data_IF_286355230872
#
_entry.id   IF_286355230872
#
_cell.length_a   1.000
_cell.length_b   1.000
_cell.length_c   1.000
_cell.angle_alpha   90.00
_cell.angle_beta   90.00
_cell.angle_gamma   90.00
#
_symmetry.space_group_name_H-M   'P 1'
#
loop_
_entity.id
_entity.type
_entity.pdbx_description
1 polymer ?
#
# COMPACT_ATOMS: atom_id res chain seq x y z
N UNK A 1 6.01 10.15 -4.32
CA UNK A 1 5.19 9.52 -2.41
C UNK A 1 3.91 9.54 -2.94
N UNK A 2 3.37 8.64 -3.02
CA UNK A 2 1.49 8.81 -2.55
C UNK A 2 0.72 9.19 -1.50
N UNK A 3 -0.24 9.67 -1.26
CA UNK A 3 -0.16 10.21 -0.46
C UNK A 3 -1.92 10.23 0.08
N UNK A 4 -2.82 10.25 1.15
CA UNK A 4 -4.58 10.63 0.70
C UNK A 4 -4.79 11.87 -0.15
N UNK A 5 -4.08 12.87 -0.10
CA UNK A 5 -3.90 14.44 -0.89
C UNK A 5 -3.45 13.92 -1.98
N UNK A 6 -2.73 12.74 -2.46
CA UNK A 6 -1.98 12.74 -3.78
C UNK A 6 -1.74 11.19 -4.31
N UNK A 7 -3.07 10.94 -4.72
CA UNK A 7 -3.27 9.47 -5.22
C UNK A 7 -2.46 8.60 -6.31
N UNK A 8 -3.27 7.60 -6.85
CA UNK A 8 -2.87 6.64 -8.05
C UNK A 8 -3.51 8.49 -9.10
N UNK A 9 -4.23 8.77 -9.02
CA UNK A 9 -4.97 9.64 -10.38
C UNK A 9 -4.09 10.37 -10.73
N UNK A 10 -3.61 11.58 -9.22
CA UNK A 10 -2.64 12.66 -9.45
C UNK A 10 -1.62 11.71 -10.29
N UNK A 11 -0.68 10.66 -9.90
CA UNK A 11 0.28 10.14 -10.38
C UNK A 11 0.03 9.73 -11.90
N UNK A 12 -0.77 9.25 -12.05
CA UNK A 12 -1.32 9.24 -13.66
C UNK A 12 -1.07 10.59 -14.63
N UNK A 13 -1.65 11.34 -13.96
CA UNK A 13 -1.39 12.69 -14.90
C UNK A 13 -0.01 13.20 -14.88
N UNK A 14 0.94 12.87 -14.18
CA UNK A 14 2.67 13.29 -14.31
C UNK A 14 2.99 12.44 -15.38
N UNK A 15 2.45 10.92 -15.57
CA UNK A 15 3.03 10.29 -16.12
C UNK A 15 3.34 10.76 -17.81
N UNK A 16 2.82 11.30 -18.75
CA UNK A 16 3.70 11.98 -19.56
C UNK A 16 4.78 13.08 -19.86
N UNK A 17 4.55 13.71 -18.32
CA UNK A 17 6.04 14.48 -18.22
C UNK A 17 6.98 13.50 -17.72
N UNK A 18 6.61 12.22 -17.06
CA UNK A 18 7.99 11.60 -16.32
C UNK A 18 8.57 10.84 -17.60
N UNK A 19 7.56 10.03 -18.34
CA UNK A 19 7.78 9.63 -19.90
C UNK A 19 8.97 11.04 -20.63
N UNK A 20 8.76 11.68 -20.82
CA UNK A 20 8.98 13.25 -21.64
C UNK A 20 10.50 13.52 -20.94
N UNK A 21 10.83 13.16 -19.59
CA UNK A 21 12.03 13.20 -18.96
C UNK A 21 13.33 11.89 -18.86
N UNK A 22 12.81 11.48 -19.68
CA UNK A 22 13.39 9.87 -20.05
C UNK A 22 13.18 9.10 -19.12
N UNK A 23 12.50 9.05 -18.02
CA UNK A 23 12.72 8.04 -16.73
C UNK A 23 11.82 6.45 -17.70
N UNK A 24 12.29 5.48 -16.95
CA UNK A 24 11.60 4.22 -17.38
C UNK A 24 10.76 3.30 -16.31
N UNK A 25 10.82 3.88 -15.77
CA UNK A 25 9.74 3.37 -14.26
C UNK A 25 9.65 4.60 -13.34
N UNK A 26 7.99 4.10 -13.05
CA UNK A 26 7.84 4.58 -11.31
C UNK A 26 7.88 3.81 -10.34
N UNK A 27 8.73 4.02 -9.57
CA UNK A 27 8.86 3.98 -8.42
C UNK A 27 8.14 4.39 -6.99
N UNK A 28 6.86 3.64 -6.86
CA UNK A 28 5.77 4.09 -5.82
C UNK A 28 5.74 3.02 -4.49
N UNK A 29 5.79 4.24 -3.69
CA UNK A 29 5.80 3.77 -2.44
C UNK A 29 4.41 3.15 -1.73
N UNK A 30 4.59 2.23 -0.86
CA UNK A 30 3.74 1.53 -0.36
C UNK A 30 2.11 1.80 -0.65
N UNK A 31 1.41 0.61 -1.52
CA UNK A 31 0.11 0.81 -1.94
C UNK A 31 -0.90 -0.04 -1.17
N UNK A 32 -0.12 -0.73 -0.30
CA UNK A 32 -1.42 -1.67 0.37
C UNK A 32 -1.90 -1.44 1.71
N UNK A 33 -3.24 -1.51 1.73
CA UNK A 33 -3.96 -0.95 3.08
C UNK A 33 -3.19 -0.24 4.06
N UNK A 34 -3.29 1.03 4.55
CA UNK A 34 -2.62 1.49 5.87
C UNK A 34 -3.11 1.60 6.70
N UNK A 35 -2.75 2.64 7.56
CA UNK A 35 -3.82 3.42 9.14
C UNK A 35 -4.38 4.40 8.11
N UNK A 36 -5.41 4.70 8.49
CA UNK A 36 -6.09 6.02 7.82
C UNK A 36 -5.24 7.15 8.06
N UNK A 37 -5.18 7.98 6.73
CA UNK A 37 -4.19 9.17 6.73
C UNK A 37 -2.71 9.26 6.78
N UNK A 38 -2.46 7.98 7.04
CA UNK A 38 -0.73 7.37 6.66
C UNK A 38 -0.28 8.39 5.42
N UNK A 39 0.59 9.23 5.53
CA UNK A 39 1.51 10.03 4.88
C UNK A 39 2.43 9.32 4.00
N UNK A 40 2.76 7.65 4.51
CA UNK A 40 3.59 7.20 3.82
C UNK A 40 3.63 5.72 3.50
N UNK A 41 2.40 5.28 4.21
CA UNK A 41 1.66 3.63 3.88
C UNK A 41 2.82 2.66 4.21
N UNK A 42 3.86 2.47 5.30
CA UNK A 42 4.76 1.71 6.07
C UNK A 42 4.28 1.33 7.34
N UNK A 43 2.91 1.52 7.44
CA UNK A 43 2.19 1.40 8.36
C UNK A 43 0.98 0.30 8.24
N UNK A 44 1.38 -1.05 7.64
CA UNK A 44 0.25 -1.82 6.76
C UNK A 44 -0.91 -2.35 8.01
N UNK A 45 -2.14 -2.22 7.44
CA UNK A 45 -3.05 -2.84 7.95
C UNK A 45 -4.14 -3.97 7.66
N UNK A 46 -3.52 -4.46 6.28
CA UNK A 46 -3.79 -5.20 5.90
C UNK A 46 -3.52 -5.42 4.53
N UNK A 47 -2.30 -6.82 4.13
CA UNK A 47 -1.54 -7.06 3.06
C UNK A 47 -2.56 -7.58 1.89
N UNK A 48 -3.59 -7.53 2.20
CA UNK A 48 -4.87 -8.26 0.80
C UNK A 48 -5.14 -7.05 0.05
N UNK A 49 -5.31 -6.01 0.35
CA UNK A 49 -5.95 -5.13 -0.01
C UNK A 49 -5.23 -3.75 -0.79
N UNK A 50 -5.10 -2.97 -1.97
CA UNK A 50 -4.59 -1.94 -2.22
C UNK A 50 -5.64 -0.85 -1.07
N UNK A 51 -4.92 0.00 -0.97
CA UNK A 51 -5.52 1.19 0.05
C UNK A 51 -5.99 2.18 -0.57
N UNK A 52 -7.19 2.12 -0.15
CA UNK A 52 -8.83 2.58 -0.89
C UNK A 52 -8.19 4.55 -1.12
N UNK A 53 -7.64 5.12 -0.33
CA UNK A 53 -7.09 6.52 -0.09
C UNK A 53 -6.60 6.91 -0.83
N UNK A 54 -5.71 5.85 -1.89
CA UNK A 54 -5.02 6.01 -2.84
C UNK A 54 -5.92 6.20 -4.13
N UNK A 55 -7.14 5.73 -4.11
CA UNK A 55 -8.23 5.20 -5.33
C UNK A 55 -8.25 3.56 -5.34
N UNK A 56 -7.28 2.87 -4.63
CA UNK A 56 -8.02 1.64 -4.58
C UNK A 56 -7.55 0.70 -5.67
N UNK A 57 -7.63 -0.28 -6.00
CA UNK A 57 -7.32 -1.60 -6.76
C UNK A 57 -7.61 -0.68 -8.01
N UNK A 58 -8.71 -0.08 -8.24
CA UNK A 58 -8.73 0.12 -9.96
C UNK A 58 -8.26 1.56 -10.08
N UNK A 59 -7.41 2.34 -9.31
CA UNK A 59 -6.85 3.65 -9.35
C UNK A 59 -5.02 3.13 -9.87
N UNK A 60 -4.52 2.29 -9.16
CA UNK A 60 -3.51 1.33 -9.49
C UNK A 60 -3.55 0.52 -11.11
N UNK A 61 -4.48 0.41 -10.78
CA UNK A 61 -4.28 -0.12 -12.90
C UNK A 61 -4.77 0.65 -13.45
N UNK A 62 -5.51 1.69 -13.38
CA UNK A 62 -5.73 2.41 -14.38
C UNK A 62 -4.11 3.46 -14.23
N UNK A 63 -3.67 3.70 -13.47
CA UNK A 63 -2.02 4.54 -13.37
C UNK A 63 -1.03 3.48 -14.14
N UNK A 64 -0.93 2.08 -14.00
CA UNK A 64 -0.40 0.96 -14.58
C UNK A 64 -0.78 1.05 -16.30
N UNK A 65 -1.76 1.17 -16.46
CA UNK A 65 -2.22 1.43 -17.97
C UNK A 65 -1.70 2.68 -18.46
N UNK A 66 -1.81 3.68 -18.13
CA UNK A 66 -1.49 4.88 -18.48
C UNK A 66 0.03 4.68 -18.34
N UNK A 67 0.88 4.44 -17.45
CA UNK A 67 2.29 4.13 -17.76
C UNK A 67 2.65 3.47 -18.82
N UNK A 68 2.22 2.38 -18.91
CA UNK A 68 2.18 1.11 -20.20
C UNK A 68 2.21 1.79 -21.06
N UNK A 69 0.95 3.06 -21.49
CA UNK A 69 0.88 3.42 -23.20
C UNK A 69 2.00 4.50 -23.10
N UNK A 70 2.43 5.08 -21.98
CA UNK A 70 3.63 5.87 -22.37
C UNK A 70 4.82 5.44 -22.16
N UNK A 71 5.05 3.92 -22.34
CA UNK A 71 5.82 3.34 -22.48
C UNK A 71 7.14 2.94 -21.12
N UNK A 72 6.12 3.07 -19.68
CA UNK A 72 7.04 3.12 -18.47
C UNK A 72 6.52 2.00 -18.00
N UNK A 73 7.29 1.28 -16.77
CA UNK A 73 6.73 0.13 -15.87
C UNK A 73 6.67 0.84 -14.62
N UNK A 74 5.88 -0.28 -13.76
CA UNK A 74 6.04 0.33 -11.80
C UNK A 74 6.86 -0.17 -11.49
N UNK A 75 7.39 -0.33 -10.35
CA UNK A 75 8.10 -0.56 -9.21
C UNK A 75 7.23 -0.34 -7.96
N UNK A 76 7.39 -1.42 -7.36
CA UNK A 76 6.42 -1.29 -5.59
C UNK A 76 6.90 -1.57 -4.72
N UNK A 77 7.06 -0.66 -4.03
CA UNK A 77 7.60 -0.89 -2.57
C UNK A 77 6.88 -1.77 -1.74
N UNK A 78 7.17 -2.80 -1.15
CA UNK A 78 6.34 -3.64 -0.08
C UNK A 78 7.07 -3.95 1.43
N UNK A 79 6.34 -3.75 2.19
CA UNK A 79 6.50 -3.87 3.19
C UNK A 79 6.36 -5.37 4.16
N UNK A 80 7.08 -6.11 3.66
CA UNK A 80 6.69 -7.68 4.18
C UNK A 80 7.36 -8.13 5.69
N UNK A 81 7.81 -7.09 6.69
CA UNK A 81 8.23 -7.45 7.89
C UNK A 81 7.47 -7.29 9.44
N UNK A 82 6.40 -6.09 8.66
CA UNK A 82 5.76 -5.83 9.98
C UNK A 82 4.43 -5.57 9.61
N UNK A 83 3.35 -5.09 10.05
CA UNK A 83 2.26 -4.84 10.30
C UNK A 83 1.97 -3.46 11.67
N UNK A 84 0.53 -2.62 11.03
CA UNK A 84 1.06 -1.52 12.08
C UNK A 84 0.51 -2.29 13.40
N UNK A 85 0.78 -1.59 14.81
CA UNK A 85 0.53 -2.08 15.96
C UNK A 85 -1.06 -1.06 16.52
N UNK A 86 -2.04 -0.76 15.27
CA UNK A 86 -2.92 -0.07 15.20
C UNK A 86 -4.24 -1.44 15.67
N UNK A 87 -5.01 -2.24 16.59
CA UNK A 87 -5.78 -2.61 16.65
C UNK A 87 -7.04 -2.34 16.36
N UNK A 88 -7.61 -1.14 15.96
CA UNK A 88 -8.83 -0.69 15.98
C UNK A 88 -9.00 -0.89 14.80
N UNK A 89 -7.63 -1.13 13.63
CA UNK A 89 -7.40 -0.98 11.89
C UNK A 89 -6.85 -2.36 11.54
N UNK A 90 -6.05 -2.90 12.36
CA UNK A 90 -5.40 -3.94 11.96
C UNK A 90 -6.09 -5.14 12.36
N UNK A 91 -6.92 -6.05 11.84
CA UNK A 91 -7.77 -7.43 12.34
C UNK A 91 -7.33 -8.32 12.50
N UNK A 92 -5.90 -8.53 12.08
CA UNK A 92 -5.47 -9.99 12.85
C UNK A 92 -4.76 -9.38 13.92
N UNK A 93 -3.85 -8.12 14.14
CA UNK A 93 -3.66 -8.14 15.72
C UNK A 93 -4.39 -8.08 16.71
N UNK A 94 -5.84 -7.08 16.32
CA UNK A 94 -7.19 -7.34 17.46
C UNK A 94 -7.36 -9.08 17.83
N UNK A 95 -7.51 -9.88 16.65
CA UNK A 95 -7.85 -11.03 16.93
C UNK A 95 -6.85 -11.63 17.94
N UNK A 96 -5.76 -11.21 18.07
CA UNK A 96 -4.32 -12.06 18.85
C UNK A 96 -4.61 -11.46 19.64
N UNK A 97 -5.12 -10.26 20.25
CA UNK A 97 -5.43 -9.56 21.49
C UNK A 97 -6.49 -10.03 21.83
N UNK A 98 -7.29 -10.52 21.59
CA UNK A 98 -8.68 -11.06 21.62
C UNK A 98 -8.78 -12.41 22.48
N UNK A 99 -8.14 -13.41 21.61
CA UNK A 99 -7.91 -14.96 21.58
C UNK A 99 -6.53 -15.13 22.36
N UNK A 100 -5.65 -14.70 22.37
CA UNK A 100 -3.97 -15.12 22.16
C UNK A 100 -3.81 -16.33 21.72
N UNK A 101 -3.12 -17.36 22.20
CA UNK A 101 -2.70 -18.24 21.61
C UNK A 101 -3.19 -18.70 20.28
N UNK A 102 -4.45 -18.58 20.87
CA UNK A 102 -6.00 -19.56 20.09
C UNK A 102 -5.71 -18.97 19.15
N UNK A 103 -5.14 -17.50 18.77
CA UNK A 103 -6.13 -16.89 17.58
C UNK A 103 -5.84 -17.46 15.71
N UNK A 104 -6.23 -17.98 14.96
CA UNK A 104 -5.80 -18.12 13.76
C UNK A 104 -4.83 -17.30 13.35
N UNK A 105 -4.30 -15.81 13.74
CA UNK A 105 -3.35 -15.33 13.75
C UNK A 105 -2.17 -15.16 14.54
N UNK A 106 -2.21 -15.75 15.72
CA UNK A 106 -1.21 -15.91 16.64
C UNK A 106 0.03 -15.94 16.15
N UNK A 107 0.31 -16.85 15.27
CA UNK A 107 1.45 -16.97 14.45
C UNK A 107 1.70 -16.30 13.29
N UNK A 108 1.20 -14.79 12.63
CA UNK A 108 1.26 -14.33 11.72
C UNK A 108 2.67 -13.45 12.68
N UNK A 109 2.33 -12.63 13.95
CA UNK A 109 3.37 -11.99 14.46
C UNK A 109 4.22 -12.55 15.87
N UNK A 110 5.51 -12.25 15.63
CA UNK A 110 6.52 -12.76 16.32
C UNK A 110 6.36 -12.30 17.65
N UNK A 111 5.72 -13.32 18.27
CA UNK A 111 5.06 -12.85 19.95
C UNK A 111 6.44 -14.26 20.91
N UNK A 112 6.45 -13.48 22.23
CA UNK A 112 6.38 -14.83 22.98
C UNK A 112 5.34 -15.04 24.29
N UNK A 113 5.19 -15.70 24.35
CA UNK A 113 3.99 -16.47 25.04
C UNK A 113 3.64 -16.27 26.44
#
# INVERSE_FOLDING_TARGET
>A
QLTPGRGFADAAELVPYLASLGVSHLHLSPVLEAVPGSAHGYDVTDPTRVREELGGRAGLLALAGTAREHGLGLVLDLVPNHMAAAPRYTRALWHVLREGPESPYARWFDLDW
#
